data_IF_864248151154
#
_entry.id   IF_864248151154
#
_cell.length_a   1.000
_cell.length_b   1.000
_cell.length_c   1.000
_cell.angle_alpha   90.00
_cell.angle_beta   90.00
_cell.angle_gamma   90.00
#
_symmetry.space_group_name_H-M   'P 1'
#
loop_
_entity.id
_entity.type
_entity.pdbx_description
1 polymer ?
#
# COMPACT_ATOMS: atom_id res chain seq x y z
N UNK A 1 -16.56 5.23 4.94
CA UNK A 1 -16.59 6.73 4.58
C UNK A 1 -16.54 7.13 5.68
N UNK A 2 -15.61 6.71 7.05
CA UNK A 2 -16.07 7.62 8.19
C UNK A 2 -14.98 7.23 9.13
N UNK A 3 -13.93 6.87 9.07
CA UNK A 3 -13.04 7.47 10.40
C UNK A 3 -11.88 8.38 10.01
N UNK A 4 -11.41 8.21 9.04
CA UNK A 4 -10.12 9.34 8.96
C UNK A 4 -11.23 10.96 8.65
N UNK A 5 -12.23 10.74 8.38
CA UNK A 5 -12.91 12.54 8.89
C UNK A 5 -12.48 13.07 10.07
N UNK A 6 -13.21 11.82 11.07
CA UNK A 6 -13.45 12.45 12.73
C UNK A 6 -11.88 12.89 13.37
N UNK A 7 -10.90 12.03 12.29
CA UNK A 7 -9.15 12.71 13.16
C UNK A 7 -8.75 13.76 12.72
N UNK A 8 -9.34 14.74 11.56
CA UNK A 8 -8.88 15.76 11.01
C UNK A 8 -9.51 16.77 11.66
N UNK A 9 -10.33 16.93 12.50
CA UNK A 9 -10.90 17.90 13.47
C UNK A 9 -10.31 18.34 14.24
N UNK A 10 -9.30 17.42 14.86
CA UNK A 10 -8.49 18.05 15.75
C UNK A 10 -7.21 18.23 16.02
N UNK A 11 -6.84 17.94 14.32
CA UNK A 11 -5.44 17.92 13.77
C UNK A 11 -4.65 19.20 13.41
N UNK A 12 -3.71 19.69 14.07
CA UNK A 12 -3.33 21.45 13.82
C UNK A 12 -3.12 21.16 12.04
N UNK A 13 -2.94 22.01 11.70
CA UNK A 13 -2.60 22.67 9.95
C UNK A 13 -1.12 22.09 9.68
N UNK A 14 0.07 22.60 10.74
CA UNK A 14 1.14 21.45 10.50
C UNK A 14 1.36 20.29 10.44
N UNK A 15 0.48 19.41 11.53
CA UNK A 15 0.55 18.04 11.44
C UNK A 15 -0.17 17.56 10.50
N UNK A 16 -1.69 18.09 9.75
CA UNK A 16 -1.85 17.84 8.38
C UNK A 16 -0.75 17.60 7.48
N UNK A 17 -0.16 18.92 7.61
CA UNK A 17 1.10 19.39 5.95
C UNK A 17 2.14 18.59 6.53
N UNK A 18 2.48 18.24 7.72
CA UNK A 18 3.58 16.83 7.97
C UNK A 18 3.24 15.27 7.44
N UNK A 19 1.86 15.28 8.21
CA UNK A 19 1.37 13.89 7.13
C UNK A 19 0.75 14.09 5.47
N UNK A 20 0.38 14.59 5.06
CA UNK A 20 0.33 15.32 3.39
C UNK A 20 1.84 14.75 3.20
N UNK A 21 2.76 15.15 3.52
CA UNK A 21 4.36 15.74 3.09
C UNK A 21 4.98 13.95 3.38
N UNK A 22 4.95 13.18 4.61
CA UNK A 22 4.95 11.77 4.60
C UNK A 22 3.93 10.80 3.39
N UNK A 23 3.39 11.11 3.25
CA UNK A 23 2.12 10.36 1.98
C UNK A 23 2.87 10.66 0.79
N UNK A 24 3.00 12.26 0.55
CA UNK A 24 4.18 12.55 -0.80
C UNK A 24 5.35 11.37 -0.73
N UNK A 25 6.24 11.67 0.18
CA UNK A 25 7.23 10.96 0.51
C UNK A 25 7.79 9.53 -0.18
N UNK A 26 6.73 8.81 0.59
CA UNK A 26 6.36 7.49 0.37
C UNK A 26 5.97 6.97 -0.47
N UNK A 27 4.72 7.85 -1.07
CA UNK A 27 4.33 7.54 -2.53
C UNK A 27 5.61 7.87 -3.71
N UNK A 28 6.38 8.42 -3.53
CA UNK A 28 7.22 9.01 -4.21
C UNK A 28 8.83 8.04 -4.42
N UNK A 29 8.79 7.43 -2.91
CA UNK A 29 9.85 6.48 -2.68
C UNK A 29 9.49 4.95 -3.92
N UNK A 30 8.45 4.14 -2.91
CA UNK A 30 7.47 3.58 -3.61
C UNK A 30 7.73 3.03 -5.25
N UNK A 31 7.26 4.54 -5.97
CA UNK A 31 7.20 4.98 -7.04
C UNK A 31 8.47 4.35 -7.38
N UNK A 32 9.67 4.62 -7.11
CA UNK A 32 11.07 4.55 -7.69
C UNK A 32 11.52 3.12 -7.62
N UNK A 33 11.20 2.35 -6.27
CA UNK A 33 11.07 0.78 -6.22
C UNK A 33 10.92 -0.04 -6.98
N UNK A 34 9.48 0.15 -7.78
CA UNK A 34 8.56 -0.05 -8.77
C UNK A 34 9.45 0.05 -10.00
N UNK A 35 9.78 1.04 -10.12
CA UNK A 35 10.37 1.93 -11.44
C UNK A 35 11.44 0.56 -12.04
N UNK A 36 12.36 0.80 -11.21
CA UNK A 36 13.64 -0.18 -10.54
C UNK A 36 13.16 -1.47 -10.87
N UNK A 37 11.97 -2.08 -10.41
CA UNK A 37 12.23 -3.26 -10.13
C UNK A 37 11.41 -3.42 -11.80
N UNK A 38 10.98 -2.89 -12.50
CA UNK A 38 10.32 -2.66 -13.75
C UNK A 38 11.68 -2.64 -14.48
N UNK A 39 12.42 -2.28 -15.02
CA UNK A 39 13.93 -2.16 -15.18
C UNK A 39 14.53 -3.31 -15.32
N UNK A 40 14.51 -3.34 -14.21
CA UNK A 40 15.34 -4.89 -13.54
C UNK A 40 14.38 -6.36 -14.43
N UNK A 41 13.16 -5.93 -14.57
CA UNK A 41 12.27 -7.50 -14.87
C UNK A 41 11.99 -7.96 -13.90
N UNK A 42 12.11 -7.66 -12.67
CA UNK A 42 11.33 -8.02 -11.55
C UNK A 42 9.81 -8.33 -11.13
N UNK A 43 9.60 -6.64 -11.66
CA UNK A 43 8.12 -6.34 -11.68
C UNK A 43 7.64 -6.09 -12.98
N UNK A 44 6.21 -6.46 -13.22
CA UNK A 44 5.32 -6.16 -13.92
C UNK A 44 3.99 -5.27 -13.91
N UNK A 45 3.57 -4.58 -14.19
CA UNK A 45 2.28 -3.80 -14.02
C UNK A 45 2.29 -3.13 -14.94
N UNK A 46 0.54 -2.54 -15.16
CA UNK A 46 0.37 -1.52 -16.13
C UNK A 46 0.30 0.06 -15.43
N UNK A 47 0.27 0.96 -16.46
CA UNK A 47 0.49 1.92 -15.95
C UNK A 47 1.62 2.60 -15.22
N UNK A 48 1.50 4.04 -15.04
CA UNK A 48 2.51 4.37 -14.23
C UNK A 48 3.48 4.05 -13.02
N UNK A 49 4.28 4.15 -12.82
CA UNK A 49 4.85 3.88 -11.47
C UNK A 49 4.02 4.18 -10.09
N UNK A 50 4.56 5.81 -10.21
CA UNK A 50 4.08 6.42 -8.97
C UNK A 50 2.21 6.59 -9.04
N UNK A 51 1.55 6.11 -10.31
CA UNK A 51 -0.05 6.11 -9.75
C UNK A 51 -0.19 4.48 -9.44
N UNK A 52 0.76 3.30 -9.15
CA UNK A 52 0.89 2.39 -9.11
C UNK A 52 1.08 2.38 -7.62
N UNK A 53 2.20 3.23 -7.37
CA UNK A 53 2.64 3.37 -5.60
C UNK A 53 1.22 3.74 -4.63
N UNK A 54 0.65 4.92 -5.46
CA UNK A 54 -0.72 5.59 -5.04
C UNK A 54 -1.60 4.19 -4.73
N UNK A 55 -1.78 3.56 -5.78
CA UNK A 55 -2.59 2.53 -5.78
C UNK A 55 -2.43 0.82 -4.25
N UNK A 56 -1.20 0.98 -4.24
CA UNK A 56 -0.67 0.11 -3.41
C UNK A 56 -0.96 0.59 -1.87
N UNK A 57 -0.56 1.93 -1.86
CA UNK A 57 -0.46 2.72 -0.41
C UNK A 57 -2.01 2.97 -0.08
N UNK A 58 -2.80 3.53 -1.12
CA UNK A 58 -4.13 3.22 -0.66
C UNK A 58 -4.39 1.97 -0.44
N UNK A 59 -4.43 1.05 -0.55
CA UNK A 59 -5.33 -0.48 -0.58
C UNK A 59 -4.24 -1.14 0.73
N UNK A 60 -2.98 -0.88 0.97
CA UNK A 60 -2.28 -0.96 2.57
C UNK A 60 -3.12 -0.67 3.17
N UNK A 61 -3.72 0.88 3.24
CA UNK A 61 -4.24 2.09 4.36
C UNK A 61 -5.51 1.27 4.54
N UNK A 62 -6.03 0.58 3.67
CA UNK A 62 -7.40 0.24 3.55
C UNK A 62 -7.96 -1.01 4.26
N UNK A 63 -6.53 -1.95 4.15
CA UNK A 63 -6.14 -3.41 4.33
C UNK A 63 -6.35 -3.03 5.99
N UNK A 64 -5.08 -2.19 6.83
CA UNK A 64 -5.06 -1.97 7.97
C UNK A 64 -6.47 -2.03 8.62
N UNK A 65 -7.18 -0.97 8.27
CA UNK A 65 -8.38 -0.28 8.73
C UNK A 65 -9.39 -1.87 8.50
N UNK A 66 -9.69 -2.41 7.77
CA UNK A 66 -10.43 -3.79 7.46
C UNK A 66 -10.01 -4.73 8.30
N UNK A 67 -8.55 -5.13 8.54
CA UNK A 67 -8.37 -5.71 9.41
C UNK A 67 -8.65 -5.40 11.15
N UNK A 68 -9.39 -4.36 11.60
CA UNK A 68 -9.65 -4.39 12.62
C UNK A 68 -11.49 -4.32 12.62
N UNK A 69 -11.97 -4.18 11.86
CA UNK A 69 -13.39 -4.43 11.59
C UNK A 69 -13.58 -6.00 11.09
N UNK A 70 -12.77 -7.07 10.44
CA UNK A 70 -12.74 -8.13 10.05
C UNK A 70 -12.04 -9.12 10.80
N UNK A 71 -12.06 -10.38 10.29
CA UNK A 71 -10.48 -11.51 10.28
C UNK A 71 -9.37 -10.61 10.43
N UNK A 72 -8.44 -11.50 10.86
CA UNK A 72 -6.97 -10.98 11.19
C UNK A 72 -6.39 -10.71 10.13
N UNK A 73 -6.29 -11.89 9.08
CA UNK A 73 -5.67 -11.62 7.81
C UNK A 73 -6.47 -10.94 6.24
N UNK A 74 -7.17 -9.67 6.92
CA UNK A 74 -7.39 -9.09 5.42
C UNK A 74 -5.84 -8.10 4.95
N UNK A 75 -5.52 -7.69 5.66
CA UNK A 75 -3.76 -7.28 5.86
C UNK A 75 -3.10 -8.24 4.63
N UNK A 76 -2.75 -9.25 4.99
CA UNK A 76 -2.02 -10.06 4.87
C UNK A 76 -2.86 -10.73 3.33
N UNK A 77 -3.77 -11.20 3.15
CA UNK A 77 -4.52 -11.12 2.07
C UNK A 77 -4.33 -10.21 0.67
N UNK A 78 -4.31 -8.72 1.06
CA UNK A 78 -4.22 -7.85 0.24
C UNK A 78 -2.79 -7.36 -0.41
N UNK A 79 -1.59 -7.78 0.92
CA UNK A 79 -0.40 -8.06 0.41
C UNK A 79 -0.11 -8.80 -0.41
N UNK A 80 -0.64 -10.00 -0.27
CA UNK A 80 -0.48 -11.17 -1.17
C UNK A 80 -0.74 -11.02 -2.65
N UNK A 81 -1.79 -10.36 -2.72
CA UNK A 81 -2.45 -9.85 -4.04
C UNK A 81 -1.83 -8.89 -4.62
N UNK A 82 -1.28 -7.43 -3.65
CA UNK A 82 -0.13 -7.11 -4.13
C UNK A 82 1.25 -7.39 -5.17
N UNK A 83 1.57 -8.28 -4.20
CA UNK A 83 2.63 -9.18 -4.83
C UNK A 83 2.14 -10.00 -6.12
N UNK A 84 1.43 -10.35 -6.13
CA UNK A 84 0.38 -11.08 -7.36
C UNK A 84 0.84 -10.05 -8.72
N UNK A 85 -0.01 -9.20 -8.33
CA UNK A 85 -0.27 -7.76 -9.62
C UNK A 85 0.98 -7.01 -9.88
N UNK A 86 2.37 -7.42 -8.81
CA UNK A 86 3.76 -6.97 -9.62
C UNK A 86 3.99 -8.07 -10.54
N UNK A 87 3.17 -9.32 -10.65
CA UNK A 87 3.84 -10.29 -11.09
C UNK A 87 5.14 -11.44 -10.44
N UNK A 88 5.39 -10.98 -9.17
CA UNK A 88 6.15 -11.54 -8.11
C UNK A 88 5.78 -13.02 -7.42
N UNK A 89 6.33 -14.07 -8.07
CA UNK A 89 5.40 -15.40 -7.69
C UNK A 89 5.96 -15.75 -6.05
N UNK A 90 5.37 -15.42 -4.99
CA UNK A 90 5.24 -15.22 -3.61
C UNK A 90 5.36 -17.02 -3.89
N UNK A 91 6.42 -17.71 -2.88
CA UNK A 91 6.76 -18.90 -2.23
C UNK A 91 5.16 -19.53 -1.96
N UNK A 92 4.81 -20.57 -2.21
CA UNK A 92 3.78 -21.38 -2.07
C UNK A 92 3.74 -21.60 -0.09
N UNK A 93 4.09 -20.71 0.81
CA UNK A 93 3.92 -21.51 2.25
C UNK A 93 3.13 -22.58 2.29
N UNK A 94 3.25 -23.86 1.71
CA UNK A 94 2.96 -25.11 2.49
C UNK A 94 2.49 -25.22 3.80
N UNK A 95 0.96 -25.24 4.19
CA UNK A 95 0.48 -25.26 6.05
C UNK A 95 1.28 -26.24 6.28
N UNK A 96 2.01 -26.09 7.64
CA UNK A 96 2.55 -27.33 8.33
C UNK A 96 1.71 -28.27 8.60
N UNK A 97 2.11 -29.80 8.49
CA UNK A 97 1.17 -31.23 8.16
C UNK A 97 1.09 -31.30 9.80
#
# INVERSE_FOLDING_TARGET
>A
MGVVTVELEGVSADMRAEAQGLMADAAQWLSGVLDLGRREGDFQFAGDAYARALLILAALQGALQLSRLTERAAFERVLQQIWGDLGVALPRTSPAK
#
